data_IF_463456615362
#
_entry.id   IF_463456615362
#
_cell.length_a   1.000
_cell.length_b   1.000
_cell.length_c   1.000
_cell.angle_alpha   90.00
_cell.angle_beta   90.00
_cell.angle_gamma   90.00
#
_symmetry.space_group_name_H-M   'P 1'
#
loop_
_entity.id
_entity.type
_entity.pdbx_description
1 polymer ?
#
# COMPACT_ATOMS: atom_id res chain seq x y z
N UNK A 1 1.50 8.39 8.97
CA UNK A 1 0.14 8.88 9.36
C UNK A 1 -0.77 8.63 10.52
N UNK A 2 -2.10 9.05 10.26
CA UNK A 2 -2.58 9.20 11.71
C UNK A 2 -2.84 7.93 12.47
N UNK A 3 -2.42 8.30 14.12
CA UNK A 3 -2.91 6.74 14.94
C UNK A 3 -1.16 6.19 15.17
N UNK A 4 -0.08 6.92 13.90
CA UNK A 4 1.37 6.57 14.52
C UNK A 4 1.99 7.25 15.68
N UNK A 5 2.73 6.79 16.38
CA UNK A 5 3.31 7.80 17.48
C UNK A 5 3.46 9.00 17.17
N UNK A 6 4.65 8.58 16.05
CA UNK A 6 5.61 9.63 16.10
C UNK A 6 4.83 10.71 14.82
N UNK A 7 3.69 10.54 14.70
CA UNK A 7 3.22 11.14 13.35
C UNK A 7 2.61 12.79 13.85
N UNK A 8 3.83 13.85 12.98
CA UNK A 8 3.50 15.10 13.58
C UNK A 8 2.82 16.13 12.18
N UNK A 9 2.65 15.70 11.03
CA UNK A 9 2.31 16.56 9.93
C UNK A 9 1.36 16.16 9.24
N UNK A 10 0.58 17.10 8.65
CA UNK A 10 -0.83 17.34 8.65
C UNK A 10 -1.16 16.35 7.34
N UNK A 11 -1.94 15.96 6.97
CA UNK A 11 -2.30 15.00 5.65
C UNK A 11 -2.05 15.84 4.23
N UNK A 12 -2.29 16.99 4.36
CA UNK A 12 -2.23 17.95 3.39
C UNK A 12 -0.45 18.02 2.83
N UNK A 13 0.57 17.93 4.08
CA UNK A 13 1.66 17.97 3.51
C UNK A 13 2.51 16.88 2.97
N UNK A 14 1.75 15.85 3.89
CA UNK A 14 2.43 14.06 3.44
C UNK A 14 1.69 14.15 1.72
N UNK A 15 0.59 14.60 1.41
CA UNK A 15 0.51 14.25 0.08
C UNK A 15 1.33 15.07 -0.75
N UNK A 16 1.27 16.68 -0.47
CA UNK A 16 2.47 17.29 -1.47
C UNK A 16 3.49 16.67 -1.24
N UNK A 17 4.34 16.27 -0.65
CA UNK A 17 5.68 15.08 -0.15
C UNK A 17 5.96 14.35 -1.25
N UNK A 18 4.44 12.76 -1.55
CA UNK A 18 4.57 12.15 -1.78
C UNK A 18 4.33 12.55 -3.57
N UNK A 19 3.84 13.79 -3.60
CA UNK A 19 3.66 13.93 -5.36
C UNK A 19 4.90 14.61 -5.64
N UNK A 20 5.66 15.28 -4.64
CA UNK A 20 6.95 15.71 -5.28
C UNK A 20 8.05 14.57 -5.44
N UNK A 21 8.25 13.37 -4.49
CA UNK A 21 9.19 12.36 -4.63
C UNK A 21 8.92 11.79 -6.22
N UNK A 22 7.55 11.01 -6.00
CA UNK A 22 6.75 10.84 -7.14
C UNK A 22 7.23 11.46 -8.85
N UNK A 23 7.28 12.65 -8.40
CA UNK A 23 7.53 13.70 -9.75
C UNK A 23 8.92 13.33 -10.39
N UNK A 24 9.56 13.35 -8.90
CA UNK A 24 11.28 13.05 -8.88
C UNK A 24 11.22 11.96 -9.48
N UNK A 25 10.71 10.82 -9.01
CA UNK A 25 11.32 9.14 -9.84
C UNK A 25 11.02 9.57 -11.41
N UNK A 26 9.71 10.16 -11.41
CA UNK A 26 9.14 10.01 -12.66
C UNK A 26 10.21 10.60 -14.02
N UNK A 27 10.16 12.00 -13.58
CA UNK A 27 11.31 12.74 -14.11
C UNK A 27 12.89 11.90 -14.39
N UNK A 28 13.16 10.95 -13.19
CA UNK A 28 14.24 9.95 -13.70
C UNK A 28 14.20 8.90 -14.41
N UNK A 29 13.14 8.74 -14.86
CA UNK A 29 12.66 7.34 -16.23
C UNK A 29 12.34 6.33 -15.31
N UNK A 30 11.82 5.91 -14.31
CA UNK A 30 11.44 5.13 -13.42
C UNK A 30 10.14 4.29 -14.64
N UNK A 31 9.64 2.83 -14.45
CA UNK A 31 9.37 2.26 -15.51
C UNK A 31 7.42 2.12 -14.33
N UNK A 32 7.66 2.34 -12.89
CA UNK A 32 6.56 2.49 -11.99
C UNK A 32 7.08 2.70 -10.72
N UNK A 33 6.05 2.73 -9.81
CA UNK A 33 6.03 3.48 -8.96
C UNK A 33 4.96 2.59 -6.91
N UNK A 34 5.75 2.89 -6.14
CA UNK A 34 5.01 2.13 -5.26
C UNK A 34 4.55 2.71 -3.92
N UNK A 35 3.60 3.09 -3.55
CA UNK A 35 3.52 3.67 -2.56
C UNK A 35 3.31 3.19 -1.14
N UNK A 36 3.91 3.50 -0.19
CA UNK A 36 4.28 2.67 0.99
C UNK A 36 3.85 3.21 2.35
N UNK A 37 3.10 3.06 3.20
CA UNK A 37 3.23 3.84 4.57
C UNK A 37 4.59 3.36 5.51
N UNK A 38 5.89 3.15 4.74
CA UNK A 38 6.77 2.75 5.78
C UNK A 38 7.62 3.55 7.25
N UNK A 39 7.09 5.00 7.06
CA UNK A 39 7.24 5.81 8.32
C UNK A 39 6.12 5.46 9.46
N UNK A 40 5.30 4.10 8.98
CA UNK A 40 4.09 4.24 10.37
C UNK A 40 4.51 2.87 11.33
N UNK A 41 5.67 3.46 12.05
CA UNK A 41 6.39 2.64 12.49
C UNK A 41 5.98 2.90 14.46
N UNK A 42 5.55 1.98 14.66
CA UNK A 42 5.89 0.63 14.90
C UNK A 42 4.77 0.38 14.09
N UNK A 43 4.63 -0.65 13.65
CA UNK A 43 3.61 -1.54 12.50
C UNK A 43 2.77 -2.02 13.43
N UNK A 44 1.16 -2.20 12.91
CA UNK A 44 0.40 -3.33 13.19
C UNK A 44 -0.44 -4.36 11.92
N UNK A 45 -0.72 -5.14 12.47
CA UNK A 45 -1.05 -6.52 11.21
C UNK A 45 -2.58 -6.06 11.23
N UNK A 46 -2.89 -5.01 11.91
CA UNK A 46 -4.23 -4.65 11.24
C UNK A 46 -4.41 -3.10 11.75
N UNK A 47 -3.91 -2.22 10.59
CA UNK A 47 -3.94 -0.82 10.71
C UNK A 47 -5.46 -0.51 10.54
N UNK A 48 -6.01 0.80 11.22
CA UNK A 48 -7.01 1.16 11.53
C UNK A 48 -7.74 1.93 9.93
N UNK A 49 -8.71 2.06 9.70
CA UNK A 49 -9.36 2.86 8.50
C UNK A 49 -8.85 4.29 8.31
N UNK A 50 -8.45 4.66 9.24
CA UNK A 50 -7.72 5.93 9.04
C UNK A 50 -6.85 5.78 8.13
N UNK A 51 -5.77 4.85 8.34
CA UNK A 51 -4.77 4.36 7.70
C UNK A 51 -5.45 3.90 6.35
N UNK A 52 -6.39 3.32 6.15
CA UNK A 52 -6.60 3.01 4.25
C UNK A 52 -7.46 4.06 3.68
N UNK A 53 -8.12 5.40 4.59
CA UNK A 53 -8.22 6.67 4.19
C UNK A 53 -7.53 7.41 3.66
N UNK A 54 -6.53 7.58 4.38
CA UNK A 54 -4.88 8.44 3.80
C UNK A 54 -4.47 7.59 3.27
N UNK A 55 -4.06 6.68 3.01
CA UNK A 55 -3.43 5.96 1.71
C UNK A 55 -4.43 6.04 0.82
N UNK A 56 -5.30 5.46 0.40
CA UNK A 56 -6.36 5.89 -0.39
C UNK A 56 -6.12 7.86 -1.43
N UNK A 57 -6.30 8.48 -0.99
CA UNK A 57 -5.65 10.12 -1.10
C UNK A 57 -5.01 10.42 -1.41
N UNK A 58 -3.64 9.76 -0.77
CA UNK A 58 -2.36 10.14 -0.75
C UNK A 58 -2.02 9.20 -2.56
N UNK A 59 -2.55 7.78 -2.45
CA UNK A 59 -2.67 7.54 -3.80
C UNK A 59 -3.28 7.96 -4.79
N UNK A 60 -4.14 8.49 -4.89
CA UNK A 60 -4.94 8.84 -5.90
C UNK A 60 -4.31 10.49 -6.33
N UNK A 61 -3.64 11.23 -5.39
CA UNK A 61 -2.76 12.19 -5.78
C UNK A 61 -1.79 11.75 -6.14
N UNK A 62 -1.18 10.62 -6.21
CA UNK A 62 0.16 10.39 -7.10
C UNK A 62 -0.02 9.62 -8.10
N UNK A 63 -1.23 9.12 -8.69
CA UNK A 63 -1.97 8.77 -9.43
C UNK A 63 -2.36 9.85 -10.95
N UNK A 64 -2.86 10.83 -10.50
CA UNK A 64 -3.15 12.16 -10.71
C UNK A 64 -2.23 12.91 -10.98
N UNK A 65 -0.47 12.89 -10.20
CA UNK A 65 0.21 13.38 -10.82
C UNK A 65 1.07 12.81 -11.70
N UNK A 66 1.07 11.35 -11.69
CA UNK A 66 2.18 10.34 -12.84
C UNK A 66 0.51 9.09 -13.22
N UNK A 67 -0.12 9.70 -13.97
CA UNK A 67 -1.11 9.00 -14.83
C UNK A 67 -0.79 7.78 -15.57
N UNK A 68 0.39 7.50 -16.38
CA UNK A 68 1.03 7.25 -17.12
C UNK A 68 1.94 5.96 -16.25
N UNK A 69 2.30 5.80 -15.39
CA UNK A 69 3.34 5.09 -14.71
C UNK A 69 2.50 3.89 -14.75
N UNK A 70 3.12 2.54 -14.04
CA UNK A 70 2.54 1.81 -13.39
C UNK A 70 2.48 1.84 -11.75
N UNK A 71 1.52 2.28 -11.35
CA UNK A 71 1.29 2.38 -9.94
C UNK A 71 0.86 0.92 -8.93
N UNK A 72 1.39 1.05 -8.06
CA UNK A 72 1.20 -0.12 -6.88
C UNK A 72 0.79 0.84 -5.32
N UNK A 73 0.43 -0.31 -4.50
CA UNK A 73 0.31 0.07 -2.94
C UNK A 73 0.28 -1.19 -1.98
N UNK A 74 1.44 -0.81 -1.25
CA UNK A 74 1.24 -1.46 0.14
C UNK A 74 0.75 -1.44 1.20
N UNK A 75 0.10 -1.79 2.27
CA UNK A 75 -0.27 -1.09 3.21
C UNK A 75 0.71 -1.73 4.32
N UNK A 76 1.80 -1.39 5.22
CA UNK A 76 1.85 -2.66 6.30
C UNK A 76 1.02 -2.09 7.41
N UNK A 77 1.06 -3.22 8.34
CA UNK A 77 1.61 -4.72 7.83
C UNK A 77 0.92 -5.39 7.56
N UNK A 78 0.99 -5.99 6.23
CA UNK A 78 0.11 -6.90 5.63
C UNK A 78 -1.07 -7.31 5.72
N UNK A 79 -1.60 -5.56 5.62
CA UNK A 79 -2.98 -5.00 5.39
C UNK A 79 -3.03 -5.16 3.93
N UNK A 80 -3.34 -6.81 3.64
CA UNK A 80 -3.62 -7.01 2.13
C UNK A 80 -4.81 -6.66 1.53
N UNK A 81 -6.00 -6.29 2.30
CA UNK A 81 -7.33 -6.39 2.11
C UNK A 81 -7.43 -4.78 1.27
N UNK A 82 -6.83 -4.06 2.46
CA UNK A 82 -6.77 -2.30 2.27
C UNK A 82 -5.77 -2.34 1.50
N UNK A 83 -4.87 -2.27 1.12
CA UNK A 83 -4.43 -2.57 0.03
C UNK A 83 -4.96 -2.68 -1.56
N UNK A 84 -5.83 -3.75 -1.62
CA UNK A 84 -6.92 -4.03 -2.63
C UNK A 84 -7.62 -2.79 -2.78
N UNK A 85 -8.52 -2.24 -1.57
CA UNK A 85 -9.45 -1.53 -1.84
C UNK A 85 -8.51 0.03 -1.65
N UNK A 86 -7.79 0.65 -1.45
CA UNK A 86 -6.55 1.82 -1.49
C UNK A 86 -6.60 1.52 -3.45
N UNK A 87 -6.38 0.70 -3.74
CA UNK A 87 -5.71 0.59 -5.23
C UNK A 87 -6.86 0.17 -6.41
N UNK A 88 -7.96 -0.37 -5.51
CA UNK A 88 -9.33 0.14 -6.23
C UNK A 88 -9.98 1.41 -6.41
N UNK A 89 -10.14 1.99 -4.80
CA UNK A 89 -10.59 3.31 -5.36
C UNK A 89 -9.82 4.30 -5.77
N UNK A 90 -8.62 4.21 -5.87
CA UNK A 90 -7.21 5.29 -6.56
C UNK A 90 -6.97 5.10 -7.49
N UNK A 91 -7.62 4.06 -8.49
CA UNK A 91 -7.06 3.57 -9.89
C UNK A 91 -5.95 2.97 -10.08
N UNK A 92 -4.98 2.47 -9.00
CA UNK A 92 -3.75 1.80 -9.29
C UNK A 92 -3.91 0.53 -9.82
N UNK A 93 -2.90 -0.24 -10.29
CA UNK A 93 -2.62 -1.32 -11.13
C UNK A 93 -2.57 -2.74 -10.02
N UNK A 94 -1.51 -2.21 -9.47
CA UNK A 94 -1.26 -3.61 -8.21
C UNK A 94 -1.23 -3.01 -6.81
N UNK A 95 -1.07 -4.35 -6.05
CA UNK A 95 -0.66 -3.96 -4.64
C UNK A 95 0.91 -5.35 -4.45
N UNK A 96 1.92 -4.92 -3.65
CA UNK A 96 2.75 -5.46 -2.71
C UNK A 96 1.74 -5.74 -1.64
N UNK A 97 2.04 -7.80 -1.71
CA UNK A 97 1.54 -8.22 -0.51
C UNK A 97 2.22 -9.08 0.13
N UNK A 98 2.62 -9.08 1.65
CA UNK A 98 3.29 -9.74 2.74
C UNK A 98 2.28 -11.05 3.12
N UNK A 99 3.27 -11.98 3.28
CA UNK A 99 2.72 -13.28 4.22
C UNK A 99 0.94 -13.68 2.67
N UNK A 100 2.05 -14.10 1.75
CA UNK A 100 0.50 -14.09 0.60
C UNK A 100 -0.13 -15.68 1.03
N UNK A 101 1.19 -17.01 0.76
CA UNK A 101 0.84 -18.09 0.47
C UNK A 101 0.97 -18.31 2.27
N UNK A 102 2.36 -18.40 2.21
CA UNK A 102 3.10 -18.79 3.16
C UNK A 102 2.86 -18.25 4.99
N UNK A 103 2.62 -18.79 5.91
CA UNK A 103 3.09 -17.71 7.45
C UNK A 103 4.25 -17.52 7.64
N UNK A 104 4.86 -16.43 8.48
CA UNK A 104 6.30 -15.99 8.71
C UNK A 104 5.83 -15.71 9.99
N UNK A 105 7.17 -15.86 10.61
CA UNK A 105 7.40 -15.05 11.57
C UNK A 105 7.97 -13.62 11.48
N UNK A 106 7.61 -12.35 11.91
CA UNK A 106 7.90 -11.07 11.68
C UNK A 106 8.18 -10.18 13.05
N UNK A 107 8.74 -9.11 12.37
CA UNK A 107 8.92 -8.12 14.15
C UNK A 107 7.45 -7.80 14.51
N UNK A 108 6.20 -7.99 14.06
CA UNK A 108 5.36 -7.58 14.11
C UNK A 108 4.37 -8.95 14.89
N UNK A 109 5.28 -10.17 14.74
CA UNK A 109 4.89 -11.30 15.08
C UNK A 109 4.58 -12.27 14.14
N UNK A 110 3.23 -13.48 14.11
CA UNK A 110 2.95 -14.32 13.35
C UNK A 110 1.80 -13.50 12.05
N UNK A 111 2.74 -13.60 11.15
CA UNK A 111 1.87 -12.87 9.75
C UNK A 111 1.16 -14.13 9.03
N UNK A 112 -0.05 -14.36 9.02
CA UNK A 112 -0.97 -16.07 8.70
C UNK A 112 -0.97 -15.33 6.87
N UNK A 113 -0.70 -16.79 6.16
CA UNK A 113 -1.01 -16.87 4.92
C UNK A 113 -2.36 -16.05 4.76
N UNK A 114 -2.56 -14.76 3.51
CA UNK A 114 -3.63 -14.92 3.44
C UNK A 114 -4.55 -14.88 1.67
N UNK A 115 -3.74 -15.47 0.94
CA UNK A 115 -4.07 -15.75 -0.48
C UNK A 115 -5.60 -16.37 -0.52
N UNK A 116 -6.34 -16.99 -0.15
CA UNK A 116 -7.37 -17.40 -0.41
C UNK A 116 -8.82 -16.31 -0.16
N UNK A 117 -8.09 -16.02 1.33
CA UNK A 117 -9.17 -14.65 1.30
C UNK A 117 -8.97 -13.33 0.56
N UNK A 118 -7.79 -13.43 0.08
CA UNK A 118 -7.21 -12.11 -0.44
C UNK A 118 -8.06 -12.41 -2.00
N UNK A 119 -7.73 -13.29 -2.83
CA UNK A 119 -8.51 -13.10 -3.52
C UNK A 119 -10.09 -13.30 -3.94
N UNK A 120 -10.31 -14.45 -3.06
CA UNK A 120 -12.05 -13.68 -2.68
C UNK A 120 -12.65 -12.23 -2.72
N UNK A 121 -11.79 -11.58 -1.54
CA UNK A 121 -11.92 -10.31 -1.80
C UNK A 121 -11.67 -9.39 -3.01
N UNK A 122 -10.45 -9.64 -3.49
CA UNK A 122 -10.33 -8.81 -4.94
C UNK A 122 -11.54 -9.70 -6.12
N UNK A 123 -11.98 -10.71 -5.81
CA UNK A 123 -13.35 -10.89 -6.48
C UNK A 123 -14.98 -9.93 -6.26
N UNK A 124 -14.91 -10.13 -5.06
CA UNK A 124 -16.03 -9.68 -4.48
C UNK A 124 -16.02 -8.44 -4.40
N UNK A 125 -15.72 -7.86 -4.77
CA UNK A 125 -15.43 -5.95 -4.86
C UNK A 125 -15.00 -5.50 -6.29
N UNK A 126 -14.78 -6.50 -7.27
CA UNK A 126 -14.65 -5.97 -8.32
C UNK A 126 -13.17 -5.99 -9.12
N UNK A 127 -12.44 -5.97 -8.46
CA UNK A 127 -10.92 -5.85 -8.54
C UNK A 127 -10.12 -6.73 -9.32
N UNK A 128 -10.77 -7.57 -9.97
CA UNK A 128 -9.67 -8.29 -10.83
C UNK A 128 -8.64 -7.84 -11.59
N UNK A 129 -8.52 -6.63 -11.88
CA UNK A 129 -7.68 -6.40 -13.08
C UNK A 129 -6.67 -5.83 -11.83
N UNK A 130 -6.65 -6.19 -10.84
CA UNK A 130 -5.43 -5.12 -9.90
C UNK A 130 -4.26 -6.75 -9.31
N UNK A 131 -3.13 -6.37 -9.90
CA UNK A 131 -2.35 -7.14 -9.90
C UNK A 131 -1.70 -7.55 -8.41
N UNK A 132 -1.50 -9.06 -8.13
CA UNK A 132 -0.59 -9.28 -6.91
C UNK A 132 0.76 -9.70 -6.82
N UNK A 133 1.42 -8.81 -6.20
CA UNK A 133 2.78 -9.05 -6.45
C UNK A 133 3.14 -9.51 -4.84
N UNK A 134 3.78 -10.90 -4.52
CA UNK A 134 3.85 -11.27 -3.25
C UNK A 134 5.06 -11.38 -2.92
N UNK A 135 5.56 -11.06 -1.95
CA UNK A 135 6.93 -11.34 -1.05
C UNK A 135 7.16 -12.64 -1.40
N UNK A 136 8.21 -13.26 -1.70
CA UNK A 136 8.56 -14.53 -1.57
C UNK A 136 9.43 -14.95 -0.57
N UNK A 137 10.58 -13.79 0.11
CA UNK A 137 11.15 -14.04 1.02
C UNK A 137 11.30 -12.30 1.95
N UNK A 138 10.65 -12.26 2.96
CA UNK A 138 11.03 -11.23 3.89
C UNK A 138 12.28 -11.25 4.95
N UNK A 139 13.19 -10.17 4.66
CA UNK A 139 14.59 -10.39 5.39
C UNK A 139 14.31 -10.00 6.92
N UNK A 140 13.13 -9.24 7.57
CA UNK A 140 12.76 -8.97 8.46
C UNK A 140 11.64 -10.10 9.61
#
# INVERSE_FOLDING_TARGET
LAGTPRSSLPLTQIIDQACQEAEAYKDAGVDGLLVENMHDVPYTVCPGPEVTAAMTVISAAVRHACPRLALGVQVLCAANQQAIAVALAAGLDFIRAEGFVFSHVADEGILNACAGNLLRYRKQVGAENIQIFADIKKKH
#
